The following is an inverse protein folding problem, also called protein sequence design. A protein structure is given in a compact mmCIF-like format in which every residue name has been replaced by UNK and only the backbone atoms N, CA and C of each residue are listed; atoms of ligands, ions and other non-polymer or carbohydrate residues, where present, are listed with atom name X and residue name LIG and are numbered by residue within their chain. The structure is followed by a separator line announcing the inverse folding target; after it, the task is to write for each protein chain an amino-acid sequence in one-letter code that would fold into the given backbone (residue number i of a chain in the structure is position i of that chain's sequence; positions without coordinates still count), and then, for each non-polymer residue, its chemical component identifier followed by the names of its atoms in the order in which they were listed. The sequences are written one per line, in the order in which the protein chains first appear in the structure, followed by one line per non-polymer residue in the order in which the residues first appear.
data_IF_334149615902
#
_entry.id   IF_334149615902
#
_cell.length_a   1.000
_cell.length_b   1.000
_cell.length_c   1.000
_cell.angle_alpha   90.00
_cell.angle_beta   90.00
_cell.angle_gamma   90.00
#
_symmetry.space_group_name_H-M   'P 1'
#
loop_
_entity.id
_entity.type
_entity.pdbx_description
1 polymer ?
#
# COMPACT_ATOMS: atom_id res chain seq x y z
N UNK A 1 18.05 26.90 5.72
CA UNK A 1 18.25 27.96 4.50
C UNK A 1 19.91 26.93 3.83
N UNK A 2 19.45 26.45 2.74
CA UNK A 2 20.62 26.14 1.53
C UNK A 2 20.64 27.63 0.59
N UNK A 3 22.22 27.12 1.18
CA UNK A 3 22.64 28.54 -0.45
C UNK A 3 23.78 27.99 -1.06
N UNK A 4 24.07 28.42 -2.07
CA UNK A 4 24.82 27.60 -3.26
C UNK A 4 25.96 27.97 -3.25
N UNK A 5 26.20 28.20 -1.97
CA UNK A 5 27.71 27.83 -1.17
C UNK A 5 28.50 26.55 -1.26
N UNK A 6 27.06 26.03 -0.76
CA UNK A 6 27.51 24.47 0.14
C UNK A 6 26.55 23.57 -0.88
N UNK A 7 26.87 24.23 -2.55
CA UNK A 7 26.61 23.01 -3.49
C UNK A 7 27.69 21.75 -3.72
N UNK A 8 27.44 20.58 -3.11
CA UNK A 8 28.03 19.36 -3.40
C UNK A 8 29.06 19.02 -2.14
N UNK A 9 28.54 19.50 -0.75
CA UNK A 9 28.14 19.08 0.67
C UNK A 9 26.98 18.05 0.74
N UNK A 10 27.09 16.74 0.98
CA UNK A 10 26.47 15.95 1.42
C UNK A 10 25.06 16.52 2.83
N UNK A 11 24.09 15.85 2.22
CA UNK A 11 23.23 16.44 3.74
C UNK A 11 23.02 15.54 4.47
N UNK A 12 23.12 15.09 5.73
CA UNK A 12 22.89 13.87 6.82
C UNK A 12 21.79 14.90 7.54
N UNK A 13 20.49 14.07 7.21
CA UNK A 13 19.23 14.41 8.28
C UNK A 13 19.10 12.85 9.37
N UNK A 14 19.57 13.15 10.55
CA UNK A 14 19.19 11.92 11.64
C UNK A 14 17.78 12.56 12.08
N UNK A 15 17.06 10.92 12.19
CA UNK A 15 15.70 10.66 12.83
C UNK A 15 16.30 9.35 14.23
N UNK A 16 15.37 10.55 15.52
CA UNK A 16 15.44 9.42 16.44
C UNK A 16 14.24 8.72 16.19
N UNK A 17 13.68 7.53 15.64
CA UNK A 17 12.64 6.90 15.56
C UNK A 17 12.32 5.87 16.75
N UNK A 18 11.02 5.82 18.06
CA UNK A 18 10.49 4.90 18.90
C UNK A 18 9.26 4.10 18.16
N UNK A 19 9.28 3.24 17.81
CA UNK A 19 8.24 2.32 16.67
C UNK A 19 7.45 1.71 18.14
N UNK A 20 6.75 1.62 17.88
CA UNK A 20 5.61 0.78 18.58
C UNK A 20 4.71 -0.24 17.45
N UNK A 21 4.29 -0.83 17.73
CA UNK A 21 3.56 -1.81 16.52
C UNK A 21 2.25 -1.71 16.45
N UNK A 22 1.55 -0.81 15.40
CA UNK A 22 0.32 -0.61 14.83
C UNK A 22 -0.47 -1.56 14.47
N UNK A 23 -1.32 -1.93 15.03
CA UNK A 23 -2.65 -2.64 14.60
C UNK A 23 -3.45 -1.87 13.89
N UNK A 24 -5.03 -2.28 13.94
CA UNK A 24 -6.04 -1.38 14.12
C UNK A 24 -6.41 -0.06 14.67
N UNK A 25 -6.65 0.90 13.85
CA UNK A 25 -6.61 2.10 14.26
C UNK A 25 -7.85 2.99 14.30
N UNK A 26 -8.48 3.66 14.86
CA UNK A 26 -9.23 5.05 14.39
C UNK A 26 -8.35 6.41 13.74
N UNK A 27 -8.87 6.88 13.34
CA UNK A 27 -7.84 8.73 12.34
C UNK A 27 -9.33 8.99 12.58
N UNK A 28 -9.24 10.48 13.24
CA UNK A 28 -10.50 11.58 13.40
C UNK A 28 -10.08 12.47 12.58
N UNK A 29 -8.55 12.44 11.61
CA UNK A 29 -8.80 13.56 10.84
C UNK A 29 -9.08 13.96 9.32
N UNK A 30 -9.82 12.94 8.87
CA UNK A 30 -10.35 13.00 7.50
C UNK A 30 -11.63 11.95 7.69
N UNK A 31 -12.76 12.32 6.76
CA UNK A 31 -14.15 11.51 6.56
C UNK A 31 -13.18 10.55 5.64
N UNK A 32 -13.62 9.01 6.12
CA UNK A 32 -12.94 8.04 5.08
C UNK A 32 -13.76 8.20 3.73
N UNK A 33 -14.84 8.87 4.05
CA UNK A 33 -15.69 8.67 2.51
C UNK A 33 -15.00 9.24 1.30
N UNK A 34 -13.57 10.43 1.71
CA UNK A 34 -12.57 11.09 0.47
C UNK A 34 -11.60 10.41 0.34
N UNK A 35 -11.73 8.37 0.66
CA UNK A 35 -10.65 7.93 0.20
C UNK A 35 -11.04 6.78 -0.93
N UNK A 36 -12.61 7.25 -1.08
CA UNK A 36 -12.94 6.78 -2.07
C UNK A 36 -12.17 7.15 -3.23
N UNK A 37 -12.48 8.40 -3.58
CA UNK A 37 -12.41 9.62 -5.12
C UNK A 37 -11.06 8.62 -5.68
N UNK A 38 -11.26 8.73 -7.12
CA UNK A 38 -10.31 8.29 -7.92
C UNK A 38 -9.20 8.90 -8.37
N UNK A 39 -7.74 8.82 -8.42
CA UNK A 39 -6.88 9.73 -8.63
C UNK A 39 -5.93 9.30 -10.14
N UNK A 40 -5.22 9.97 -10.65
CA UNK A 40 -4.44 9.75 -11.99
C UNK A 40 -3.75 8.66 -11.29
N UNK A 41 -3.23 7.79 -10.47
CA UNK A 41 -2.32 6.43 -10.43
C UNK A 41 -3.87 5.93 -10.05
N UNK A 42 -4.79 5.89 -9.34
CA UNK A 42 -6.02 4.86 -9.24
C UNK A 42 -7.05 5.62 -9.92
N UNK A 43 -7.28 5.34 -11.19
CA UNK A 43 -8.79 5.92 -11.98
C UNK A 43 -9.64 5.04 -11.45
N UNK A 44 -10.73 5.02 -11.71
CA UNK A 44 -12.13 4.94 -11.96
C UNK A 44 -11.89 3.91 -13.37
N UNK A 45 -12.42 2.54 -13.31
CA UNK A 45 -12.19 1.43 -14.50
C UNK A 45 -13.21 0.37 -13.76
N UNK A 46 -13.52 0.04 -15.30
CA UNK A 46 -14.58 -0.91 -15.30
C UNK A 46 -13.62 -2.59 -15.07
N UNK A 47 -12.79 -2.50 -15.57
CA UNK A 47 -12.02 -3.42 -14.83
C UNK A 47 -11.74 -3.51 -13.96
N UNK A 48 -11.32 -2.68 -12.83
CA UNK A 48 -11.36 -2.97 -12.04
C UNK A 48 -13.11 -2.90 -11.20
N UNK A 49 -13.55 -3.25 -11.54
CA UNK A 49 -14.87 -3.18 -10.73
C UNK A 49 -15.54 -4.51 -10.89
N UNK A 50 -15.17 -4.82 -12.27
CA UNK A 50 -15.78 -6.39 -12.85
C UNK A 50 -14.80 -7.51 -11.85
N UNK A 51 -13.44 -7.14 -11.37
CA UNK A 51 -12.54 -7.98 -10.95
C UNK A 51 -12.30 -7.97 -9.60
N UNK A 52 -12.81 -6.83 -9.05
CA UNK A 52 -13.40 -6.30 -7.49
C UNK A 52 -14.52 -7.01 -7.42
N UNK A 53 -16.25 -6.71 -7.67
CA UNK A 53 -17.04 -7.43 -7.91
C UNK A 53 -16.87 -9.27 -7.87
N UNK A 54 -16.46 -9.68 -8.75
CA UNK A 54 -16.05 -10.87 -8.68
C UNK A 54 -15.22 -11.92 -7.74
N UNK A 55 -14.35 -10.94 -7.61
CA UNK A 55 -13.54 -11.66 -5.97
C UNK A 55 -14.63 -11.59 -4.99
N UNK A 56 -15.22 -10.91 -4.61
CA UNK A 56 -15.67 -10.26 -3.46
C UNK A 56 -16.98 -10.78 -3.03
N UNK A 57 -17.49 -11.43 -4.75
CA UNK A 57 -18.32 -12.20 -4.35
C UNK A 57 -19.00 -13.22 -3.36
N UNK A 58 -20.17 -13.56 -2.00
CA UNK A 58 -20.34 -14.14 -1.03
C UNK A 58 -19.63 -13.61 -0.63
N UNK A 59 -19.03 -12.86 -0.09
CA UNK A 59 -18.22 -12.56 0.90
C UNK A 59 -19.14 -11.56 1.71
N UNK A 60 -19.00 -11.86 3.23
CA UNK A 60 -20.18 -11.37 3.84
C UNK A 60 -19.31 -9.83 4.85
N UNK A 61 -19.94 -8.72 4.55
CA UNK A 61 -18.81 -7.62 5.53
C UNK A 61 -17.34 -7.35 4.67
N UNK A 62 -17.34 -6.17 4.89
CA UNK A 62 -16.17 -5.69 4.04
C UNK A 62 -15.00 -5.96 4.96
N UNK A 63 -14.81 -6.30 5.64
CA UNK A 63 -13.66 -6.83 6.38
C UNK A 63 -12.94 -8.34 5.55
N UNK A 64 -14.39 -9.23 4.98
CA UNK A 64 -14.06 -10.42 4.43
C UNK A 64 -13.82 -10.36 2.91
N UNK A 65 -13.93 -9.12 2.39
CA UNK A 65 -14.67 -8.48 1.16
C UNK A 65 -12.62 -7.74 0.70
N UNK A 66 -12.61 -7.40 1.90
CA UNK A 66 -10.55 -6.25 1.98
C UNK A 66 -9.59 -8.02 2.27
N UNK A 67 -10.23 -8.55 2.74
CA UNK A 67 -9.06 -9.88 2.76
C UNK A 67 -9.20 -10.33 1.76
N UNK A 68 -10.09 -10.92 0.90
CA UNK A 68 -10.01 -11.82 -0.64
C UNK A 68 -9.67 -10.88 -1.77
N UNK A 69 -9.67 -9.34 -1.66
CA UNK A 69 -9.49 -8.75 -2.61
C UNK A 69 -7.64 -8.72 -2.16
N UNK A 70 -7.10 -8.90 -0.73
CA UNK A 70 -5.94 -9.12 -0.23
C UNK A 70 -5.28 -10.34 -0.92
N UNK A 71 -5.88 -11.40 -1.13
CA UNK A 71 -4.99 -12.68 -1.55
C UNK A 71 -5.65 -12.84 -3.10
N UNK A 72 -6.48 -12.16 -3.33
CA UNK A 72 -6.34 -12.15 -5.14
C UNK A 72 -5.29 -11.15 -5.59
N UNK A 73 -5.03 -10.15 -4.50
CA UNK A 73 -3.48 -9.58 -5.54
C UNK A 73 -2.18 -10.22 -5.08
N UNK A 74 -2.42 -10.87 -3.95
CA UNK A 74 -0.98 -11.89 -3.66
C UNK A 74 -0.64 -12.82 -5.09
N UNK A 75 -1.88 -13.58 -5.52
CA UNK A 75 -1.99 -14.59 -6.06
C UNK A 75 -1.91 -14.40 -7.73
N UNK A 76 -2.08 -12.74 -7.87
CA UNK A 76 -2.10 -12.50 -9.48
C UNK A 76 -1.22 -11.94 -9.51
N UNK A 77 -0.14 -10.99 -8.73
CA UNK A 77 0.78 -10.33 -8.72
C UNK A 77 2.26 -11.16 -8.57
N UNK A 78 3.46 -10.43 -8.97
CA UNK A 78 4.68 -11.00 -8.23
C UNK A 78 5.62 -10.17 -8.04
N UNK A 79 6.14 -9.75 -7.06
CA UNK A 79 7.31 -8.93 -6.83
C UNK A 79 8.43 -9.10 -7.54
N UNK A 80 8.26 -8.46 -9.10
CA UNK A 80 9.52 -8.28 -9.91
C UNK A 80 9.47 -6.70 -10.37
N UNK A 81 10.76 -6.40 -10.58
CA UNK A 81 10.90 -5.16 -10.53
C UNK A 81 11.52 -4.90 -12.56
N UNK A 82 10.31 -5.38 -13.49
CA UNK A 82 10.02 -5.90 -14.72
C UNK A 82 9.52 -4.78 -15.25
N UNK A 83 10.11 -4.02 -16.24
CA UNK A 83 8.91 -2.88 -17.55
C UNK A 83 9.69 -1.58 -16.83
N UNK A 84 8.83 -0.83 -17.86
CA UNK A 84 9.29 1.13 -17.57
C UNK A 84 8.11 1.64 -16.51
N UNK A 85 7.53 0.99 -16.20
CA UNK A 85 5.86 1.38 -15.64
C UNK A 85 6.14 0.69 -14.10
N UNK A 86 7.49 -0.32 -13.42
CA UNK A 86 7.20 -0.36 -12.29
C UNK A 86 7.19 0.48 -11.49
N UNK A 87 6.71 0.46 -10.23
CA UNK A 87 7.31 1.51 -9.45
C UNK A 87 6.66 2.84 -9.06
N UNK A 88 6.09 2.61 -9.95
CA UNK A 88 5.09 4.20 -10.33
C UNK A 88 3.70 4.13 -9.61
N UNK A 89 3.61 3.01 -9.11
CA UNK A 89 1.98 2.80 -8.17
C UNK A 89 0.93 3.42 -9.31
N UNK A 90 0.96 2.78 -10.60
CA UNK A 90 0.07 2.58 -11.81
C UNK A 90 -1.10 1.90 -11.49
N UNK A 91 -1.91 1.69 -11.26
CA UNK A 91 -2.69 0.46 -10.48
C UNK A 91 -3.25 -0.31 -12.20
N UNK A 92 -3.38 0.23 -13.65
CA UNK A 92 -4.14 -0.01 -14.54
C UNK A 92 -2.66 -0.30 -15.20
N UNK A 93 -1.60 -0.24 -15.21
CA UNK A 93 -0.12 -0.86 -15.56
C UNK A 93 -0.35 -2.45 -14.50
N UNK A 94 0.00 -2.58 -13.10
CA UNK A 94 -0.08 -3.59 -12.47
C UNK A 94 -0.84 -4.55 -12.55
N UNK A 95 -1.90 -3.83 -12.92
CA UNK A 95 -3.50 -4.72 -13.39
C UNK A 95 -2.99 -5.36 -14.31
N UNK A 96 -2.07 -4.62 -15.87
CA UNK A 96 -2.19 -5.54 -16.60
C UNK A 96 -0.83 -6.55 -16.69
N UNK A 97 -0.04 -6.22 -16.55
CA UNK A 97 1.74 -6.57 -16.48
C UNK A 97 1.60 -7.44 -15.12
N UNK A 98 1.37 -7.07 -13.99
CA UNK A 98 0.92 -8.40 -12.80
C UNK A 98 2.04 -8.51 -11.85
N UNK A 99 2.85 -7.99 -11.95
CA UNK A 99 4.27 -7.41 -11.46
C UNK A 99 4.29 -5.91 -10.67
N UNK A 100 5.55 -5.99 -10.24
CA UNK A 100 5.96 -4.43 -9.68
C UNK A 100 6.67 -4.79 -8.44
N UNK A 101 6.27 -3.56 -7.87
CA UNK A 101 6.89 -3.47 -6.16
C UNK A 101 5.53 -3.28 -5.41
N UNK A 102 6.59 -3.19 -3.89
CA UNK A 102 5.38 -2.37 -3.23
C UNK A 102 4.11 -1.52 -3.57
N UNK A 103 5.01 -0.34 -4.10
CA UNK A 103 4.25 0.41 -4.95
C UNK A 103 2.96 0.54 -5.56
N UNK A 104 3.43 -0.80 -6.53
CA UNK A 104 2.14 -1.32 -7.47
C UNK A 104 1.10 -2.18 -6.84
N UNK A 105 1.83 -3.17 -6.18
CA UNK A 105 0.84 -4.16 -5.42
C UNK A 105 0.11 -3.20 -4.74
N UNK A 106 0.07 -2.32 -3.98
CA UNK A 106 -1.05 -1.57 -2.82
C UNK A 106 -1.77 -0.39 -4.08
N UNK A 107 -1.23 0.09 -5.10
CA UNK A 107 -2.13 1.11 -5.63
C UNK A 107 -3.23 0.38 -6.81
N UNK A 108 -3.05 -0.95 -6.95
CA UNK A 108 -3.95 -2.46 -7.49
C UNK A 108 -4.95 -2.34 -6.53
N UNK A 109 -4.57 -2.84 -5.42
CA UNK A 109 -5.31 -2.86 -4.23
C UNK A 109 -5.80 -2.35 -3.67
N UNK A 110 -6.01 -0.93 -3.98
CA UNK A 110 -6.62 0.40 -3.56
C UNK A 110 -7.27 0.44 -4.49
N UNK A 111 -7.21 0.26 -5.92
CA UNK A 111 -8.11 0.51 -6.73
C UNK A 111 -9.34 -0.43 -6.68
N UNK A 112 -9.20 -2.02 -6.35
CA UNK A 112 -9.94 -2.92 -6.13
C UNK A 112 -11.14 -2.90 -5.09
N UNK A 113 -10.53 -2.24 -3.70
CA UNK A 113 -11.12 -1.59 -2.62
C UNK A 113 -12.16 -0.78 -2.52
N UNK A 114 -11.62 0.31 -3.81
CA UNK A 114 -12.49 1.30 -3.98
C UNK A 114 -13.64 0.96 -4.83
N UNK A 115 -13.50 0.02 -5.66
CA UNK A 115 -14.25 -0.04 -6.38
C UNK A 115 -15.28 -0.87 -6.03
N UNK A 116 -15.50 -1.85 -4.74
CA UNK A 116 -16.38 -2.04 -3.81
C UNK A 116 -16.90 -1.50 -2.84
N UNK A 117 -16.38 0.10 -2.77
CA UNK A 117 -16.85 0.79 -1.57
C UNK A 117 -16.20 0.67 -0.60
N UNK A 118 -14.95 0.21 -0.68
CA UNK A 118 -13.88 -0.15 0.57
C UNK A 118 -13.16 0.86 0.74
N UNK A 119 -13.29 2.21 1.20
CA UNK A 119 -12.37 3.30 1.52
C UNK A 119 -10.58 2.94 1.52
N UNK A 120 -9.91 2.89 0.81
CA UNK A 120 -8.67 2.68 0.79
C UNK A 120 -7.51 3.72 0.91
N UNK A 121 -6.38 4.10 1.10
CA UNK A 121 -5.19 4.75 0.97
C UNK A 121 -3.86 4.70 0.90
N UNK A 122 -3.17 4.88 0.38
CA UNK A 122 -1.47 4.56 0.36
C UNK A 122 -1.21 5.27 1.30
N UNK A 123 -0.29 4.38 1.81
CA UNK A 123 0.79 5.07 3.12
C UNK A 123 2.38 4.93 2.47
N UNK A 124 3.19 5.48 2.98
CA UNK A 124 4.53 5.60 2.63
C UNK A 124 5.28 5.81 3.98
N UNK A 125 6.60 4.96 3.94
CA UNK A 125 7.17 5.59 4.77
C UNK A 125 8.81 4.24 4.76
N UNK A 126 9.53 4.20 5.82
CA UNK A 126 10.60 3.68 6.12
C UNK A 126 10.65 2.11 6.36
N UNK A 127 11.61 1.30 5.72
CA UNK A 127 11.44 -0.22 6.33
C UNK A 127 12.83 0.29 7.56
N UNK A 128 12.53 -0.05 8.23
CA UNK A 128 13.28 0.03 9.79
C UNK A 128 13.55 -1.63 10.39
N UNK A 129 14.67 -2.44 10.24
CA UNK A 129 14.77 -3.62 10.37
C UNK A 129 14.56 -3.70 12.03
N UNK A 130 14.23 -4.54 12.70
CA UNK A 130 13.98 -4.50 14.31
C UNK A 130 15.40 -5.02 14.65
N UNK A 131 15.97 -5.50 13.90
CA UNK A 131 17.53 -5.63 14.79
C UNK A 131 18.75 -4.94 14.40
N UNK A 132 18.07 -3.71 14.42
CA UNK A 132 18.84 -2.89 14.01
C UNK A 132 19.26 -1.26 15.39
N UNK A 133 19.79 -1.25 15.34
CA UNK A 133 19.76 0.00 16.75
C UNK A 133 19.76 1.13 15.87
N UNK A 134 20.58 1.44 15.12
CA UNK A 134 21.07 2.90 14.32
C UNK A 134 21.46 2.05 12.52
N UNK A 135 21.81 3.19 12.04
CA UNK A 135 22.51 3.18 10.78
C UNK A 135 21.21 3.89 9.61
N UNK A 136 21.78 3.50 8.43
CA UNK A 136 20.96 4.03 7.31
C UNK A 136 20.01 3.52 6.96
N UNK A 137 18.96 4.55 5.87
CA UNK A 137 17.88 3.82 5.52
C UNK A 137 17.74 3.92 4.30
N UNK A 138 18.19 2.51 3.57
CA UNK A 138 18.20 2.62 1.96
C UNK A 138 17.40 2.93 0.96
N UNK A 139 16.08 3.16 1.47
CA UNK A 139 14.92 3.40 0.69
C UNK A 139 13.64 3.53 1.31
N UNK A 140 12.39 3.47 0.61
CA UNK A 140 11.18 3.95 0.99
C UNK A 140 10.69 2.66 1.34
N UNK A 141 9.07 2.13 1.99
CA UNK A 141 8.48 1.58 2.12
C UNK A 141 7.43 1.95 1.83
N UNK A 142 6.06 1.25 1.38
CA UNK A 142 5.00 1.47 1.37
C UNK A 142 3.95 0.63 1.57
N UNK A 143 2.64 0.62 2.21
CA UNK A 143 1.63 -0.15 2.12
C UNK A 143 0.17 0.52 2.02
N UNK A 144 -0.80 -0.33 2.05
CA UNK A 144 -2.03 0.23 2.22
C UNK A 144 -2.64 0.20 3.62
N UNK A 145 -3.90 0.87 3.81
CA UNK A 145 -4.73 0.89 4.65
C UNK A 145 -6.07 0.88 3.97
N UNK A 146 -7.16 0.34 4.91
CA UNK A 146 -8.26 0.02 4.03
C UNK A 146 -9.45 0.80 5.52
N UNK A 147 -10.41 1.30 5.28
CA UNK A 147 -11.32 1.28 6.24
C UNK A 147 -12.23 0.57 6.24
N UNK A 148 -13.06 -0.04 7.59
CA UNK A 148 -13.93 -0.79 7.53
C UNK A 148 -14.36 -1.01 9.02
N UNK A 149 -15.28 -1.32 9.56
CA UNK A 149 -16.18 -0.72 11.21
C UNK A 149 -15.62 0.04 12.02
N UNK A 150 -15.54 1.38 11.42
CA UNK A 150 -15.21 2.25 11.93
C UNK A 150 -13.41 2.43 12.62
N UNK A 151 -12.66 1.78 11.83
CA UNK A 151 -11.37 1.67 11.98
C UNK A 151 -10.19 2.02 10.46
N UNK A 152 -9.45 1.98 10.49
CA UNK A 152 -8.36 1.73 9.49
C UNK A 152 -7.35 0.34 9.80
N UNK A 153 -7.52 -0.16 8.56
CA UNK A 153 -6.58 -1.65 8.34
C UNK A 153 -5.10 -1.35 7.96
N UNK A 154 -4.49 -1.29 8.52
CA UNK A 154 -3.15 -1.48 7.77
C UNK A 154 -2.82 -3.13 7.04
N UNK A 155 -2.21 -2.94 5.91
CA UNK A 155 -1.98 -4.17 5.05
C UNK A 155 -0.69 -3.48 4.18
N UNK A 156 0.23 -4.80 4.49
CA UNK A 156 1.24 -4.94 3.47
C UNK A 156 1.12 -6.16 2.58
N UNK A 157 0.87 -5.99 1.56
CA UNK A 157 0.89 -7.13 0.49
C UNK A 157 1.70 -7.65 -0.08
N UNK A 158 2.80 -6.90 -0.44
CA UNK A 158 4.07 -6.77 -1.14
C UNK A 158 4.94 -7.96 -0.11
N UNK A 159 5.04 -7.74 1.07
CA UNK A 159 5.76 -8.16 2.54
C UNK A 159 4.77 -10.01 2.55
N UNK A 160 3.57 -10.00 2.19
CA UNK A 160 2.82 -11.28 2.58
C UNK A 160 2.98 -11.95 1.41
N UNK A 161 3.46 -11.25 0.09
CA UNK A 161 3.67 -12.38 -1.35
C UNK A 161 5.19 -12.44 -0.93
N UNK A 162 6.05 -12.59 -0.22
CA UNK A 162 7.52 -12.65 0.18
C UNK A 162 7.46 -13.96 1.33
N UNK A 163 6.00 -13.98 1.71
CA UNK A 163 5.70 -15.53 2.58
C UNK A 163 6.31 -14.89 4.15
N UNK A 164 6.57 -13.57 4.32
CA UNK A 164 7.85 -13.18 5.85
C UNK A 164 6.19 -13.03 6.59
N UNK A 165 6.10 -14.20 7.52
CA UNK A 165 5.12 -14.56 8.69
C UNK A 165 5.07 -13.64 9.51
N UNK A 166 5.81 -12.67 9.60
CA UNK A 166 5.85 -11.37 10.83
C UNK A 166 5.65 -10.38 9.81
N UNK A 167 5.05 -10.03 8.50
CA UNK A 167 4.63 -9.49 7.63
C UNK A 167 3.30 -9.23 7.17
N UNK A 168 2.47 -10.66 7.35
CA UNK A 168 0.74 -10.69 6.93
C UNK A 168 0.13 -10.73 8.68
N UNK A 169 0.22 -10.13 9.64
CA UNK A 169 -0.28 -9.98 11.01
C UNK A 169 -0.92 -8.09 11.16
N UNK A 170 -0.54 -6.96 9.74
CA UNK A 170 -0.36 -6.08 10.09
C UNK A 170 -0.98 -5.48 8.80
#
# INVERSE_FOLDING_TARGET
EFNSENSGENIEIGYLVNRQEKGVYEDIIKDPIDYLRPNRLVPENEEFSKIAKEVVAGKLGQLAQARALYDHTIDRMKYIKYGDGWGKGDAVYACDVKTGNCTDFHSYFIALARSVDIPARFAIGASIPSTRNEGGVDGYHCWAEFYTDGNWWPIDISEGDKCSALSTYY
#
